data_IF_577682051912
#
_entry.id   IF_577682051912
#
_cell.length_a   1.000
_cell.length_b   1.000
_cell.length_c   1.000
_cell.angle_alpha   90.00
_cell.angle_beta   90.00
_cell.angle_gamma   90.00
#
_symmetry.space_group_name_H-M   'P 1'
#
loop_
_entity.id
_entity.type
_entity.pdbx_description
1 polymer ?
#
# COMPACT_ATOMS: atom_id res chain seq x y z
N UNK A 1 -27.72 16.85 0.26
CA UNK A 1 -27.50 17.19 2.14
C UNK A 1 -26.75 15.92 2.01
N UNK A 2 -25.29 15.99 3.09
CA UNK A 2 -24.44 15.16 2.99
C UNK A 2 -25.06 14.15 4.33
N UNK A 3 -24.88 12.98 4.02
CA UNK A 3 -25.24 11.46 5.22
C UNK A 3 -23.84 11.20 6.03
N UNK A 4 -23.77 10.71 6.51
CA UNK A 4 -22.65 10.03 7.26
C UNK A 4 -23.40 8.98 8.24
N UNK A 5 -23.34 7.54 8.16
CA UNK A 5 -23.25 6.58 8.61
C UNK A 5 -22.30 6.61 10.27
N UNK A 6 -23.51 6.70 11.34
CA UNK A 6 -23.12 6.65 12.96
C UNK A 6 -21.68 6.07 13.15
N UNK A 7 -20.94 6.22 13.66
CA UNK A 7 -19.70 5.36 14.06
C UNK A 7 -19.01 5.37 12.69
N UNK A 8 -18.95 5.55 11.91
CA UNK A 8 -18.26 5.69 10.33
C UNK A 8 -16.64 6.15 10.73
N UNK A 9 -16.46 7.02 11.65
CA UNK A 9 -14.71 7.38 11.59
C UNK A 9 -14.75 7.17 12.89
N UNK A 10 -15.18 6.16 13.95
CA UNK A 10 -14.25 5.69 14.81
C UNK A 10 -12.90 5.11 14.73
N UNK A 11 -12.96 4.09 14.13
CA UNK A 11 -11.69 3.64 13.66
C UNK A 11 -10.65 4.43 13.59
N UNK A 12 -11.39 5.21 12.54
CA UNK A 12 -9.87 6.72 12.20
C UNK A 12 -10.00 7.96 12.83
N UNK A 13 -10.44 7.55 14.54
CA UNK A 13 -10.54 8.73 15.32
C UNK A 13 -11.22 10.11 14.84
N UNK A 14 -12.88 9.69 14.05
CA UNK A 14 -13.09 10.85 13.89
C UNK A 14 -14.73 10.22 14.76
N UNK A 15 -15.08 11.91 15.13
CA UNK A 15 -16.47 11.08 16.13
C UNK A 15 -17.75 11.65 15.27
N UNK A 16 -18.74 10.88 15.64
CA UNK A 16 -19.62 11.20 14.84
C UNK A 16 -20.38 13.21 15.10
N UNK A 17 -20.04 13.58 16.43
CA UNK A 17 -20.14 14.95 16.55
C UNK A 17 -19.30 15.75 15.39
N UNK A 18 -17.83 15.41 15.44
CA UNK A 18 -16.87 16.07 14.07
C UNK A 18 -17.80 16.44 13.04
N UNK A 19 -17.98 14.77 12.37
CA UNK A 19 -19.29 14.65 11.15
C UNK A 19 -20.09 15.95 11.52
N UNK A 20 -21.48 15.85 12.55
CA UNK A 20 -22.50 16.96 12.46
C UNK A 20 -22.13 18.40 12.63
N UNK A 21 -20.61 18.28 13.07
CA UNK A 21 -20.24 19.64 13.25
C UNK A 21 -20.29 20.58 11.93
N UNK A 22 -19.65 20.05 11.24
CA UNK A 22 -19.72 20.11 9.40
C UNK A 22 -20.47 20.03 9.08
N UNK A 23 -22.07 19.80 9.15
CA UNK A 23 -23.07 19.95 8.51
C UNK A 23 -23.55 18.59 7.61
N UNK A 24 -22.99 17.51 8.62
CA UNK A 24 -23.29 16.11 7.70
C UNK A 24 -24.03 15.79 8.59
N UNK A 25 -25.47 14.72 8.36
CA UNK A 25 -26.62 14.71 8.72
C UNK A 25 -25.89 12.63 9.12
N UNK A 26 -26.07 12.47 10.62
CA UNK A 26 -25.97 11.52 11.01
C UNK A 26 -27.04 10.28 10.85
N UNK A 27 -26.62 9.65 10.35
CA UNK A 27 -27.82 8.42 9.84
C UNK A 27 -27.25 7.16 9.91
N UNK A 28 -28.63 6.47 9.38
CA UNK A 28 -28.50 4.59 9.98
C UNK A 28 -27.73 4.14 8.75
N UNK A 29 -26.66 2.97 9.19
CA UNK A 29 -26.39 2.44 7.89
C UNK A 29 -27.34 2.02 6.70
N UNK A 30 -28.38 1.56 6.87
CA UNK A 30 -29.75 1.68 6.16
C UNK A 30 -30.13 2.26 4.95
N UNK A 31 -30.55 3.61 5.80
CA UNK A 31 -30.31 5.15 5.47
C UNK A 31 -29.02 5.32 4.14
N UNK A 32 -27.72 5.14 4.87
CA UNK A 32 -26.62 5.76 4.41
C UNK A 32 -26.73 4.59 2.85
N UNK A 33 -26.87 3.53 2.87
CA UNK A 33 -26.88 2.95 1.38
C UNK A 33 -27.88 3.21 0.44
N UNK A 34 -28.68 4.00 1.01
CA UNK A 34 -29.69 4.38 -0.04
C UNK A 34 -29.62 5.71 -0.82
N UNK A 35 -28.10 6.10 -0.24
CA UNK A 35 -27.77 7.45 -1.05
C UNK A 35 -27.97 7.33 -2.89
N UNK A 36 -28.16 8.20 -2.93
CA UNK A 36 -27.38 8.68 -4.86
C UNK A 36 -26.17 8.30 -4.95
N UNK A 37 -25.40 9.13 -4.13
CA UNK A 37 -23.86 8.79 -4.65
C UNK A 37 -23.45 8.39 -3.24
N UNK A 38 -22.90 6.92 -2.98
CA UNK A 38 -22.00 6.41 -2.11
C UNK A 38 -20.42 6.25 -2.18
N UNK A 39 -20.34 7.05 -1.24
CA UNK A 39 -18.43 6.54 -0.75
C UNK A 39 -17.75 5.58 0.24
N UNK A 40 -17.26 5.01 -0.21
CA UNK A 40 -16.49 3.94 0.74
C UNK A 40 -15.19 3.81 0.33
N UNK A 41 -14.40 3.16 1.32
CA UNK A 41 -12.90 2.61 1.55
C UNK A 41 -12.98 1.01 1.53
N UNK A 42 -13.96 0.55 2.51
CA UNK A 42 -13.10 -0.80 3.06
C UNK A 42 -14.61 -1.29 3.57
N UNK A 43 -14.82 -2.33 2.94
CA UNK A 43 -16.10 -3.14 3.79
C UNK A 43 -16.33 -3.44 5.04
N UNK A 44 -17.28 -3.43 5.70
CA UNK A 44 -17.46 -2.83 6.99
C UNK A 44 -18.30 -4.75 7.06
N UNK A 45 -16.99 -6.02 7.55
CA UNK A 45 -17.80 -6.81 8.19
C UNK A 45 -17.71 -6.71 9.51
N UNK A 46 -18.22 -6.30 10.32
CA UNK A 46 -18.98 -6.15 11.29
C UNK A 46 -19.02 -7.64 12.71
N UNK A 47 -19.01 -8.63 11.56
CA UNK A 47 -19.10 -9.73 12.52
C UNK A 47 -17.63 -10.57 13.34
N UNK A 48 -16.64 -10.02 12.35
CA UNK A 48 -15.12 -10.21 13.04
C UNK A 48 -14.35 -8.57 13.57
N UNK A 49 -13.57 -9.32 14.87
CA UNK A 49 -13.44 -8.01 15.90
C UNK A 49 -12.74 -6.91 15.25
N UNK A 50 -13.10 -5.34 15.68
CA UNK A 50 -12.78 -4.18 15.11
C UNK A 50 -10.98 -4.26 15.31
N UNK A 51 -10.06 -4.98 15.43
CA UNK A 51 -8.66 -5.14 15.49
C UNK A 51 -8.10 -5.29 14.26
N UNK A 52 -8.57 -6.00 13.13
CA UNK A 52 -8.40 -6.26 11.69
C UNK A 52 -8.71 -5.73 10.80
N UNK A 53 -9.04 -4.43 10.66
CA UNK A 53 -9.24 -4.43 9.50
C UNK A 53 -8.27 -4.66 8.15
N UNK A 54 -8.48 -5.61 8.11
CA UNK A 54 -7.52 -6.97 7.03
C UNK A 54 -7.29 -6.59 5.74
N UNK A 55 -7.54 -5.42 5.00
CA UNK A 55 -7.47 -4.66 4.02
C UNK A 55 -8.76 -3.92 3.81
N UNK A 56 -8.44 -2.71 2.60
CA UNK A 56 -9.21 -2.03 1.61
C UNK A 56 -10.23 -3.09 0.74
N UNK A 57 -11.09 -3.69 1.33
CA UNK A 57 -12.33 -4.60 0.77
C UNK A 57 -13.07 -3.98 -0.08
N UNK A 58 -13.13 -4.27 -1.88
CA UNK A 58 -14.20 -4.06 -1.95
C UNK A 58 -15.73 -4.38 -1.49
N UNK A 59 -17.24 -3.63 -2.27
CA UNK A 59 -17.88 -3.80 -1.41
C UNK A 59 -18.61 -5.67 -1.11
N UNK A 60 -19.03 -6.22 -0.52
CA UNK A 60 -19.85 -7.37 -0.23
C UNK A 60 -20.37 -7.39 -1.32
N UNK A 61 -21.06 -8.99 -1.57
CA UNK A 61 -22.50 -9.31 -2.65
C UNK A 61 -23.42 -8.70 -1.71
N UNK A 62 -23.62 -9.13 -0.18
CA UNK A 62 -24.72 -8.17 0.44
C UNK A 62 -24.49 -7.08 0.64
N UNK A 63 -23.80 -6.47 0.53
CA UNK A 63 -23.99 -4.63 0.42
C UNK A 63 -24.30 -4.29 -1.03
N UNK A 64 -23.69 -4.78 -1.93
CA UNK A 64 -23.77 -4.48 -3.11
C UNK A 64 -25.07 -4.64 -3.52
N UNK A 65 -26.23 -5.54 -3.02
CA UNK A 65 -27.42 -5.98 -3.11
C UNK A 65 -28.03 -4.97 -2.68
N UNK A 66 -27.69 -4.03 -1.51
CA UNK A 66 -28.92 -2.84 -0.38
C UNK A 66 -28.59 -1.66 -1.03
N UNK A 67 -27.39 -1.61 -1.98
CA UNK A 67 -27.55 -0.63 -2.33
C UNK A 67 -28.40 0.41 -2.62
N UNK A 68 -28.54 1.47 -3.71
CA UNK A 68 -29.90 1.90 -4.32
C UNK A 68 -30.07 1.73 -5.48
N UNK A 69 -30.62 1.08 -6.31
CA UNK A 69 -31.08 0.87 -8.15
C UNK A 69 -30.22 2.36 -8.83
N UNK A 70 -29.75 2.00 -9.68
CA UNK A 70 -29.13 3.34 -10.43
C UNK A 70 -28.45 4.58 -9.83
N UNK A 71 -28.22 4.16 -8.43
CA UNK A 71 -27.33 5.22 -7.81
C UNK A 71 -25.65 4.67 -8.53
N UNK A 72 -24.70 5.55 -7.22
CA UNK A 72 -23.04 6.07 -8.14
C UNK A 72 -22.50 5.45 -7.08
N UNK A 73 -21.63 4.41 -6.86
CA UNK A 73 -20.36 4.09 -6.35
C UNK A 73 -19.50 4.45 -6.43
N UNK A 74 -18.64 4.83 -5.25
CA UNK A 74 -17.04 5.34 -5.32
C UNK A 74 -16.47 4.54 -4.71
N UNK A 75 -15.49 3.59 -5.00
CA UNK A 75 -14.97 2.43 -4.02
C UNK A 75 -13.93 1.78 -4.49
N UNK A 76 -12.77 1.27 -3.73
CA UNK A 76 -11.92 0.20 -4.77
C UNK A 76 -12.56 -1.05 -4.64
N UNK A 77 -12.87 -1.63 -5.58
CA UNK A 77 -13.44 -3.12 -6.41
C UNK A 77 -12.65 -3.75 -6.95
N UNK A 78 -11.58 -3.92 -7.52
CA UNK A 78 -10.88 -4.66 -8.57
C UNK A 78 -11.54 -5.18 -8.99
N UNK A 79 -11.90 -5.23 -10.39
CA UNK A 79 -13.68 -5.72 -11.45
C UNK A 79 -12.13 -6.78 -11.76
N UNK A 80 -11.20 -7.06 -12.12
CA UNK A 80 -10.45 -7.90 -13.20
C UNK A 80 -10.25 -9.09 -11.82
N UNK A 81 -10.44 -9.35 -10.63
CA UNK A 81 -10.59 -9.89 -9.75
C UNK A 81 -11.55 -10.41 -9.07
N UNK A 82 -12.41 -9.54 -8.96
CA UNK A 82 -13.91 -9.90 -8.42
C UNK A 82 -15.13 -9.62 -9.36
N UNK A 83 -15.30 -10.50 -10.30
CA UNK A 83 -16.57 -10.64 -10.83
C UNK A 83 -17.72 -10.89 -10.26
N UNK A 84 -18.00 -11.86 -9.28
CA UNK A 84 -18.94 -11.85 -8.47
C UNK A 84 -19.71 -10.53 -8.13
N UNK A 85 -18.76 -9.74 -7.63
CA UNK A 85 -19.65 -8.47 -7.13
C UNK A 85 -20.14 -7.26 -8.08
N UNK A 86 -18.73 -7.49 -9.06
CA UNK A 86 -19.48 -6.41 -10.58
C UNK A 86 -20.37 -6.86 -11.09
N UNK A 87 -20.85 -8.01 -10.98
CA UNK A 87 -21.72 -8.82 -11.74
C UNK A 87 -23.15 -8.39 -11.07
N UNK A 88 -22.96 -8.60 -9.28
CA UNK A 88 -24.48 -8.16 -8.59
C UNK A 88 -24.61 -6.24 -8.39
N UNK A 89 -23.30 -5.55 -8.55
CA UNK A 89 -23.56 -4.08 -9.00
C UNK A 89 -24.18 -3.88 -10.54
N UNK A 90 -23.71 -4.81 -11.56
CA UNK A 90 -24.64 -4.48 -12.60
C UNK A 90 -26.02 -4.88 -12.73
N UNK A 91 -26.31 -5.88 -12.45
CA UNK A 91 -28.05 -6.37 -11.91
C UNK A 91 -28.84 -5.11 -11.34
N UNK A 92 -28.10 -4.47 -10.60
CA UNK A 92 -28.59 -3.48 -9.81
C UNK A 92 -28.42 -1.88 -10.52
N UNK A 93 -28.05 -2.03 -11.95
CA UNK A 93 -27.80 -0.70 -12.88
C UNK A 93 -27.20 0.28 -12.48
N UNK A 94 -26.16 0.22 -11.15
CA UNK A 94 -25.28 1.19 -10.61
C UNK A 94 -24.29 1.80 -11.33
N UNK A 95 -24.07 2.93 -11.30
CA UNK A 95 -22.76 3.69 -11.88
C UNK A 95 -21.47 3.38 -11.33
N UNK A 96 -20.08 2.83 -11.70
CA UNK A 96 -19.33 2.39 -10.74
C UNK A 96 -18.05 2.54 -10.87
N UNK A 97 -17.88 3.94 -10.00
CA UNK A 97 -16.16 4.85 -10.40
C UNK A 97 -15.27 3.51 -9.44
N UNK A 98 -14.55 2.91 -10.10
CA UNK A 98 -13.62 2.13 -9.36
C UNK A 98 -12.11 3.01 -8.89
N UNK A 99 -11.69 3.11 -7.69
CA UNK A 99 -10.75 3.56 -7.05
C UNK A 99 -9.07 3.11 -7.53
N UNK A 100 -9.28 1.90 -7.57
CA UNK A 100 -8.09 1.29 -8.27
C UNK A 100 -7.73 0.91 -10.09
N UNK A 101 -8.56 1.82 -10.41
CA UNK A 101 -8.81 1.75 -12.05
C UNK A 101 -8.30 3.11 -12.19
N UNK A 102 -7.88 3.69 -11.17
CA UNK A 102 -7.73 5.36 -12.04
C UNK A 102 -6.46 5.26 -12.60
N UNK A 103 -6.41 5.96 -13.89
CA UNK A 103 -5.14 5.73 -14.48
C UNK A 103 -4.22 6.73 -14.17
N UNK A 104 -2.91 6.04 -14.78
CA UNK A 104 -1.33 6.16 -14.32
C UNK A 104 -1.04 7.20 -14.83
N UNK A 105 -1.74 8.41 -14.89
CA UNK A 105 -1.36 9.79 -15.69
C UNK A 105 -1.34 11.32 -14.64
N UNK A 106 0.06 11.98 -15.17
CA UNK A 106 -0.37 13.56 -14.42
C UNK A 106 -1.27 13.83 -14.09
N UNK A 107 -2.53 14.10 -14.79
CA UNK A 107 -3.74 14.98 -14.32
C UNK A 107 -4.75 14.26 -13.47
N UNK A 108 -4.10 12.80 -13.18
CA UNK A 108 -5.25 11.79 -12.72
C UNK A 108 -4.54 11.50 -11.21
N UNK A 109 -2.74 12.25 -11.16
CA UNK A 109 -2.16 11.91 -9.75
C UNK A 109 -3.36 12.08 -8.43
N UNK A 110 -3.68 13.29 -8.81
CA UNK A 110 -4.35 13.78 -7.28
C UNK A 110 -5.39 13.18 -6.63
N UNK A 111 -5.97 11.77 -7.51
CA UNK A 111 -6.99 10.68 -7.50
C UNK A 111 -6.56 9.33 -7.57
N UNK A 112 -5.02 9.50 -7.71
CA UNK A 112 -5.01 7.84 -6.95
C UNK A 112 -4.79 6.92 -5.52
N UNK A 113 -5.61 6.57 -5.29
CA UNK A 113 -5.94 6.39 -4.23
C UNK A 113 -5.03 5.48 -3.63
N UNK A 114 -4.37 4.56 -4.77
CA UNK A 114 -3.17 3.55 -4.81
C UNK A 114 -2.21 4.04 -4.04
N UNK A 115 -2.08 5.02 -4.70
CA UNK A 115 -0.24 5.65 -4.32
C UNK A 115 -0.45 6.52 -3.21
N UNK A 116 -1.64 6.97 -2.80
CA UNK A 116 -1.73 7.28 -1.00
C UNK A 116 -1.73 6.19 -0.26
N UNK A 117 -2.17 5.24 -0.89
CA UNK A 117 -2.04 3.92 0.55
C UNK A 117 -0.91 3.22 0.42
N UNK A 118 -0.10 2.99 -0.53
CA UNK A 118 1.51 2.49 -0.98
C UNK A 118 1.76 3.39 0.18
N UNK A 119 2.18 4.91 0.06
CA UNK A 119 2.78 5.76 0.65
C UNK A 119 2.73 5.47 2.23
N UNK A 120 1.12 5.49 2.76
CA UNK A 120 1.02 5.31 4.27
C UNK A 120 1.77 3.79 4.64
N UNK A 121 1.53 2.75 3.75
CA UNK A 121 2.26 1.47 4.11
C UNK A 121 3.39 1.52 3.97
N UNK A 122 4.35 2.22 3.19
CA UNK A 122 5.59 2.32 3.53
C UNK A 122 6.45 3.21 4.15
N UNK A 123 5.81 4.06 5.03
CA UNK A 123 5.92 4.81 6.36
C UNK A 123 5.74 3.70 7.06
N UNK A 124 4.53 3.16 7.38
CA UNK A 124 4.08 2.31 8.29
C UNK A 124 4.79 0.97 8.63
N UNK A 125 5.53 0.46 7.25
CA UNK A 125 6.43 -0.83 7.49
C UNK A 125 7.02 -0.27 8.43
N UNK A 126 8.06 0.83 8.09
CA UNK A 126 9.56 0.87 9.26
C UNK A 126 9.19 1.46 10.69
N UNK A 127 7.52 1.99 10.80
CA UNK A 127 7.64 2.07 12.04
C UNK A 127 6.88 0.89 12.91
N UNK A 128 6.66 -0.60 12.35
CA UNK A 128 6.51 -1.06 12.66
C UNK A 128 7.47 -2.11 12.86
N UNK A 129 8.94 -2.20 11.67
CA UNK A 129 10.19 -2.55 11.95
C UNK A 129 11.18 -2.30 13.53
N UNK A 130 10.65 -1.06 13.24
CA UNK A 130 11.48 -0.32 14.40
C UNK A 130 10.41 -0.91 16.22
N UNK A 131 8.88 -1.10 16.01
CA UNK A 131 8.22 -1.37 17.20
C UNK A 131 9.27 -2.46 17.27
N UNK A 132 9.15 -3.99 16.66
CA UNK A 132 9.66 -4.84 16.36
C UNK A 132 11.17 -5.63 17.12
N UNK A 133 11.98 -4.62 16.24
CA UNK A 133 13.18 -4.55 17.00
C UNK A 133 14.18 -3.78 17.75
N UNK A 134 14.88 -5.09 18.21
CA UNK A 134 15.02 -4.46 19.67
C UNK A 134 16.74 -3.60 20.14
N UNK A 135 16.87 -2.71 18.91
CA UNK A 135 17.86 -1.81 18.56
C UNK A 135 18.10 -0.56 18.00
N UNK A 136 18.53 0.06 18.34
CA UNK A 136 17.65 1.39 17.79
C UNK A 136 18.20 1.66 16.31
N UNK A 137 17.86 2.50 15.17
CA UNK A 137 17.77 2.77 14.22
C UNK A 137 18.80 3.20 14.07
N UNK A 138 18.76 4.83 14.76
CA UNK A 138 20.28 5.49 14.74
C UNK A 138 21.37 5.22 15.65
N UNK A 139 22.51 5.34 14.54
CA UNK A 139 23.83 5.21 15.28
C UNK A 139 24.17 6.24 16.34
N UNK A 140 24.79 6.06 17.38
CA UNK A 140 24.85 6.77 18.54
C UNK A 140 26.02 6.55 18.89
N UNK A 141 27.22 7.63 19.13
CA UNK A 141 28.22 7.74 20.81
C UNK A 141 27.83 8.13 21.86
N UNK A 142 27.79 7.06 22.64
CA UNK A 142 26.95 7.60 24.33
C UNK A 142 28.42 7.57 25.52
N UNK A 143 28.26 7.38 26.50
CA UNK A 143 29.48 7.81 27.40
C UNK A 143 29.78 5.62 27.30
N UNK A 144 28.47 5.31 27.57
CA UNK A 144 28.31 3.49 27.37
C UNK A 144 29.28 2.76 26.21
N UNK A 145 29.37 3.33 25.42
CA UNK A 145 30.25 2.94 24.17
C UNK A 145 29.54 3.90 22.93
N UNK A 146 29.90 3.13 21.42
CA UNK A 146 29.19 3.76 20.10
C UNK A 146 28.34 2.34 19.71
N UNK A 147 27.26 2.67 19.54
CA UNK A 147 26.12 1.77 18.60
C UNK A 147 26.24 2.12 17.13
N UNK A 148 26.21 0.71 16.16
CA UNK A 148 26.03 1.07 14.90
C UNK A 148 24.45 1.35 14.77
N UNK A 149 24.49 1.57 13.71
CA UNK A 149 22.55 2.06 13.07
C UNK A 149 22.10 1.27 12.56
N UNK A 150 21.11 0.87 12.70
CA UNK A 150 20.26 -0.24 12.18
C UNK A 150 20.76 -0.37 10.12
N UNK A 151 20.80 -1.32 9.79
CA UNK A 151 20.99 -1.10 8.42
C UNK A 151 19.53 -2.02 8.10
N UNK A 152 18.89 -1.59 6.59
CA UNK A 152 17.68 -1.47 6.12
C UNK A 152 17.80 -1.80 4.81
N UNK A 153 17.17 -3.29 4.46
CA UNK A 153 16.91 -3.43 2.79
C UNK A 153 15.82 -2.92 2.28
N UNK A 154 15.38 -2.44 1.48
CA UNK A 154 13.89 -1.88 0.85
C UNK A 154 14.04 -2.78 -0.81
N UNK A 155 13.49 -3.55 -0.69
CA UNK A 155 13.38 -4.16 -2.16
C UNK A 155 12.28 -4.55 -2.80
N UNK A 156 12.21 -3.35 -4.16
CA UNK A 156 11.33 -2.36 -4.96
C UNK A 156 11.11 -0.91 -4.61
N UNK A 157 11.17 -0.18 -5.49
CA UNK A 157 11.41 1.28 -5.50
C UNK A 157 10.16 2.10 -5.79
N UNK A 158 8.92 1.31 -5.91
CA UNK A 158 7.62 1.79 -6.12
C UNK A 158 7.29 2.80 -5.09
N UNK A 159 6.07 3.60 -4.75
CA UNK A 159 5.68 4.38 -4.35
C UNK A 159 5.62 4.08 -2.59
N UNK A 160 5.21 2.97 -1.98
CA UNK A 160 5.65 2.75 -0.70
C UNK A 160 7.03 1.82 -0.52
N UNK A 161 8.21 1.47 -1.32
CA UNK A 161 9.43 0.87 -1.32
C UNK A 161 10.19 2.87 -0.95
N UNK A 162 10.06 3.70 -2.14
CA UNK A 162 10.41 5.15 -1.82
C UNK A 162 9.89 5.87 -0.49
N UNK A 163 8.93 5.60 0.31
CA UNK A 163 8.42 5.75 1.10
C UNK A 163 8.83 5.12 2.37
N UNK A 164 9.67 4.16 2.35
CA UNK A 164 10.17 3.17 3.22
C UNK A 164 11.46 3.92 3.58
N UNK A 165 11.92 3.79 2.51
CA UNK A 165 13.53 4.72 2.13
C UNK A 165 14.00 5.89 2.85
N UNK A 166 12.66 6.61 2.62
CA UNK A 166 12.52 8.28 3.44
C UNK A 166 12.88 7.68 4.77
N UNK A 167 11.82 7.24 5.32
CA UNK A 167 11.97 7.05 6.85
C UNK A 167 12.43 6.59 6.86
N UNK A 168 12.61 5.23 7.26
CA UNK A 168 14.06 4.81 7.65
C UNK A 168 15.83 5.68 7.50
N UNK A 169 15.83 6.09 6.55
CA UNK A 169 16.84 7.27 6.31
C UNK A 169 16.68 8.32 7.67
N UNK A 170 15.41 8.64 7.46
CA UNK A 170 14.89 10.28 8.49
C UNK A 170 15.04 9.37 9.86
N UNK A 171 15.30 8.20 10.25
CA UNK A 171 15.60 7.91 10.93
C UNK A 171 16.58 7.16 11.85
N UNK A 172 17.73 7.56 10.77
CA UNK A 172 19.08 7.36 11.01
C UNK A 172 19.74 5.99 10.63
N UNK A 173 18.68 5.09 9.85
CA UNK A 173 19.23 3.82 9.51
C UNK A 173 20.06 4.08 7.87
N UNK A 174 20.84 3.33 8.10
CA UNK A 174 21.74 2.76 6.74
C UNK A 174 20.91 2.12 5.74
N UNK A 175 20.44 2.88 4.77
CA UNK A 175 19.12 1.96 3.76
C UNK A 175 19.81 1.63 2.50
N UNK A 176 19.97 0.45 2.20
CA UNK A 176 20.01 -0.07 0.77
C UNK A 176 18.69 -0.06 -0.31
N UNK A 177 18.51 -0.14 -1.20
CA UNK A 177 17.41 -0.35 -2.30
C UNK A 177 17.98 -0.85 -3.25
N UNK A 178 16.93 -1.71 -3.55
CA UNK A 178 17.01 -2.71 -5.18
C UNK A 178 15.39 -2.58 -5.84
N UNK A 179 15.35 -2.19 -6.79
CA UNK A 179 14.28 -2.25 -8.44
C UNK A 179 15.17 -2.85 -9.33
N UNK A 180 14.55 -3.32 -10.29
CA UNK A 180 14.70 -3.84 -11.54
C UNK A 180 14.80 -2.69 -12.80
N UNK A 181 14.08 -1.47 -12.05
CA UNK A 181 13.34 -0.46 -13.10
C UNK A 181 14.88 0.68 -12.49
N UNK A 182 15.61 1.20 -13.73
CA UNK A 182 16.45 1.96 -13.86
C UNK A 182 15.82 3.68 -13.50
N UNK A 183 14.82 3.73 -13.84
CA UNK A 183 14.39 4.81 -12.96
C UNK A 183 14.25 4.87 -11.34
N UNK A 184 13.81 3.82 -10.43
CA UNK A 184 14.12 3.71 -9.18
C UNK A 184 15.43 4.57 -8.76
N UNK A 185 16.68 4.43 -9.36
CA UNK A 185 18.04 4.08 -9.05
C UNK A 185 18.12 6.15 -8.56
N UNK A 186 17.45 7.04 -9.38
CA UNK A 186 17.94 8.13 -8.97
C UNK A 186 16.74 8.48 -7.61
N UNK A 187 15.78 8.34 -7.79
CA UNK A 187 14.81 7.78 -6.77
C UNK A 187 15.40 7.69 -5.59
N UNK A 188 15.80 6.74 -5.36
CA UNK A 188 16.68 5.64 -4.10
C UNK A 188 17.66 6.58 -3.43
N UNK A 189 18.47 7.25 -4.64
CA UNK A 189 19.71 7.88 -4.26
C UNK A 189 19.42 9.13 -3.86
N UNK A 190 18.10 9.75 -4.50
CA UNK A 190 18.11 11.19 -3.94
C UNK A 190 17.18 11.20 -2.59
N UNK A 191 16.73 10.18 -2.10
CA UNK A 191 16.33 9.85 -0.90
C UNK A 191 17.58 9.50 0.17
N UNK A 192 18.70 9.31 -0.25
CA UNK A 192 19.78 9.15 0.34
C UNK A 192 20.19 7.15 0.85
N UNK A 193 19.68 6.64 0.06
CA UNK A 193 19.59 5.35 0.12
C UNK A 193 20.54 4.71 -1.13
N UNK A 194 21.52 3.64 -0.73
CA UNK A 194 22.37 2.96 -1.56
C UNK A 194 21.77 2.17 -2.82
N UNK A 195 21.97 2.60 -3.75
CA UNK A 195 21.32 1.39 -4.73
C UNK A 195 22.00 0.49 -5.03
N UNK A 196 21.32 -0.95 -4.98
CA UNK A 196 22.08 -2.17 -5.24
C UNK A 196 21.86 -2.73 -6.79
N UNK A 197 23.04 -3.36 -7.23
CA UNK A 197 22.73 -3.25 -8.80
C UNK A 197 23.26 -4.89 -8.74
N UNK A 198 22.92 -5.52 -9.46
CA UNK A 198 23.09 -6.96 -10.16
C UNK A 198 24.36 -7.02 -11.16
N UNK A 199 24.99 -8.12 -11.22
CA UNK A 199 26.32 -7.78 -12.36
C UNK A 199 25.26 -8.40 -14.14
N UNK A 200 24.45 -8.58 -14.22
CA UNK A 200 23.80 -9.04 -15.09
C UNK A 200 22.79 -7.55 -15.42
N UNK A 201 23.01 -7.09 -16.59
CA UNK A 201 22.92 -5.71 -16.96
C UNK A 201 21.39 -6.14 -18.40
N UNK A 202 20.24 -6.25 -17.55
CA UNK A 202 18.81 -6.17 -18.11
C UNK A 202 17.88 -5.23 -17.67
N UNK A 203 16.96 -4.68 -18.35
CA UNK A 203 16.44 -3.90 -18.10
C UNK A 203 14.79 -4.09 -18.10
N UNK A 204 13.96 -4.04 -16.64
CA UNK A 204 13.69 -4.57 -16.23
C UNK A 204 12.11 -3.68 -16.77
N UNK A 205 11.64 -2.40 -17.14
CA UNK A 205 10.99 -1.48 -17.28
C UNK A 205 9.96 -2.37 -18.05
N UNK A 206 8.36 -2.26 -17.60
CA UNK A 206 7.78 -2.65 -18.44
C UNK A 206 6.68 -1.54 -18.74
N UNK A 207 5.15 -2.05 -19.59
CA UNK A 207 4.33 -0.74 -19.66
C UNK A 207 3.80 0.19 -18.47
N UNK A 208 3.64 1.26 -18.38
CA UNK A 208 2.80 1.91 -16.85
C UNK A 208 3.68 1.81 -16.32
N UNK A 209 4.74 2.43 -16.56
CA UNK A 209 5.91 2.24 -14.91
C UNK A 209 6.18 1.05 -14.57
N UNK A 210 5.07 0.04 -14.60
CA UNK A 210 5.70 -1.28 -14.12
C UNK A 210 6.75 -2.21 -14.49
N UNK A 211 7.09 -3.13 -14.00
CA UNK A 211 8.16 -4.39 -14.04
C UNK A 211 8.05 -4.91 -14.39
N UNK A 212 8.24 -5.69 -15.86
CA UNK A 212 8.12 -7.23 -16.29
C UNK A 212 8.92 -8.74 -15.47
N UNK A 213 8.80 -9.34 -16.34
CA UNK A 213 9.38 -10.64 -16.03
C UNK A 213 11.13 -10.35 -16.40
N UNK A 214 11.80 -10.82 -15.54
CA UNK A 214 13.34 -11.02 -16.31
C UNK A 214 13.46 -12.21 -15.97
N UNK A 215 14.67 -12.10 -16.93
CA UNK A 215 15.63 -13.23 -17.23
C UNK A 215 15.63 -14.45 -16.26
N UNK A 216 15.95 -15.81 -16.23
CA UNK A 216 16.41 -16.59 -14.96
C UNK A 216 17.99 -16.27 -14.82
N UNK A 217 18.40 -16.28 -15.40
CA UNK A 217 20.03 -15.48 -15.18
C UNK A 217 20.02 -14.13 -14.46
N UNK A 218 19.21 -13.33 -14.71
CA UNK A 218 19.05 -12.26 -13.74
C UNK A 218 18.40 -12.23 -12.57
N UNK A 219 17.34 -13.58 -12.38
CA UNK A 219 16.82 -13.84 -11.03
C UNK A 219 17.68 -14.36 -10.41
N UNK A 220 18.38 -15.30 -10.90
CA UNK A 220 19.64 -15.79 -10.09
C UNK A 220 20.77 -14.89 -9.89
N UNK A 221 20.97 -14.13 -10.16
CA UNK A 221 21.87 -12.62 -9.39
C UNK A 221 21.05 -12.06 -8.37
N UNK A 222 20.29 -11.56 -9.05
CA UNK A 222 19.07 -11.08 -8.08
C UNK A 222 19.13 -11.73 -6.79
N UNK A 223 18.83 -13.00 -6.55
CA UNK A 223 18.24 -13.91 -5.58
C UNK A 223 19.89 -14.20 -4.88
N UNK A 224 20.99 -14.46 -5.65
CA UNK A 224 22.29 -14.34 -4.86
C UNK A 224 22.73 -12.72 -4.07
N UNK A 225 22.27 -11.96 -4.55
CA UNK A 225 22.61 -10.59 -4.20
C UNK A 225 21.81 -10.56 -3.30
N UNK A 226 20.30 -10.65 -2.83
CA UNK A 226 19.77 -10.68 -1.62
C UNK A 226 20.49 -11.62 -0.62
N UNK A 227 20.74 -12.62 -1.10
CA UNK A 227 20.84 -13.96 0.06
C UNK A 227 22.63 -13.19 0.55
N UNK A 228 23.14 -12.65 -0.23
CA UNK A 228 24.50 -12.03 0.52
C UNK A 228 24.15 -10.49 1.54
N UNK A 229 23.14 -9.87 1.15
CA UNK A 229 22.36 -8.50 1.63
C UNK A 229 22.00 -9.51 2.98
N UNK A 230 21.05 -10.07 2.82
CA UNK A 230 20.83 -11.01 4.31
C UNK A 230 21.30 -11.53 5.54
N UNK A 231 22.81 -11.36 4.93
CA UNK A 231 23.96 -11.64 5.91
C UNK A 231 24.05 -10.59 6.68
N UNK A 232 23.89 -9.45 6.48
CA UNK A 232 24.47 -8.13 6.77
C UNK A 232 23.20 -7.11 7.07
N UNK A 233 22.33 -6.72 7.39
CA UNK A 233 20.61 -6.15 6.92
C UNK A 233 20.03 -6.26 8.72
N UNK A 234 19.87 -6.06 9.03
CA UNK A 234 19.13 -5.92 10.07
C UNK A 234 17.57 -6.01 9.79
N UNK A 235 16.81 -5.60 9.24
CA UNK A 235 15.94 -5.50 8.44
C UNK A 235 15.49 -5.52 7.02
N UNK A 236 14.25 -5.94 6.49
CA UNK A 236 14.22 -6.21 5.05
C UNK A 236 12.55 -6.19 5.17
N UNK A 237 11.97 -5.15 3.98
CA UNK A 237 10.81 -4.54 3.63
C UNK A 237 10.78 -4.99 2.23
N UNK A 238 10.01 -5.72 2.03
CA UNK A 238 9.88 -6.27 0.24
C UNK A 238 8.54 -5.34 -0.20
N UNK A 239 8.41 -4.83 -0.76
CA UNK A 239 7.68 -4.29 -1.35
C UNK A 239 7.05 -4.49 -3.29
N UNK A 240 8.08 -5.46 -3.49
CA UNK A 240 7.49 -6.22 -4.84
C UNK A 240 6.37 -6.68 -5.27
N UNK A 241 5.26 -5.60 -6.13
CA UNK A 241 4.37 -6.62 -6.41
C UNK A 241 3.80 -6.36 -8.01
N UNK A 242 3.29 -7.12 -8.45
CA UNK A 242 2.82 -7.11 -9.76
C UNK A 242 1.69 -7.92 -9.48
N UNK A 243 0.75 -6.63 -10.26
CA UNK A 243 -0.87 -6.57 -10.27
C UNK A 243 -1.26 -7.87 -10.70
N UNK A 244 -2.51 -8.43 -10.51
CA UNK A 244 -2.97 -9.47 -11.09
C UNK A 244 -2.21 -10.75 -10.92
N UNK A 245 -0.69 -11.03 -10.33
CA UNK A 245 0.07 -11.86 -10.24
C UNK A 245 0.21 -12.40 -8.76
N UNK A 246 0.62 -13.48 -8.38
CA UNK A 246 1.48 -13.68 -6.79
C UNK A 246 2.75 -12.73 -7.07
N UNK A 247 2.83 -12.19 -5.47
CA UNK A 247 4.40 -11.41 -5.59
C UNK A 247 5.69 -12.89 -5.67
N UNK A 248 6.58 -12.54 -5.71
CA UNK A 248 7.85 -13.25 -6.61
C UNK A 248 8.11 -13.29 -5.00
N UNK A 249 8.55 -14.67 -4.97
CA UNK A 249 9.27 -15.17 -3.22
C UNK A 249 10.87 -14.88 -3.74
N UNK A 250 11.56 -13.34 -2.99
CA UNK A 250 12.70 -13.20 -2.89
C UNK A 250 13.37 -13.70 -1.71
N UNK A 251 12.73 -13.90 -1.02
CA UNK A 251 13.56 -14.08 0.72
C UNK A 251 12.91 -15.80 0.89
N UNK A 252 14.00 -16.14 1.10
CA UNK A 252 13.85 -17.71 1.37
C UNK A 252 14.35 -18.27 2.67
N UNK A 253 13.50 -19.44 3.02
CA UNK A 253 14.50 -20.11 4.25
C UNK A 253 15.49 -20.63 3.93
N UNK A 254 16.77 -20.19 5.23
CA UNK A 254 17.98 -20.91 4.85
C UNK A 254 18.08 -21.80 4.87
#
# INVERSE_FOLDING_TARGET
MDIVEKGAGAGAKWSDEEYASQGAKLVTNEEALKADIFLKICSIDRGKSPEICDNVRPPSVKEAALLKEKSTLISFVYPATNKVVVDELAKRHLNVIAMDCVPRISRAQVFDALSSMANIAGYRAVIEAANHFGRFFTGQITAAGKVPPAKVLVIGGGVAGLSAIGTARGMGAIVRGFDTRAAAREQIQSLGGEFLTVSVKEEGEGTGGYAKEMSKEFLKAEMDLFAKQCKEVDIIISTALIPGKPAPRLITEA
#
